data_IF_795492158634
#
_entry.id   IF_795492158634
#
_cell.length_a   1.000
_cell.length_b   1.000
_cell.length_c   1.000
_cell.angle_alpha   90.00
_cell.angle_beta   90.00
_cell.angle_gamma   90.00
#
_symmetry.space_group_name_H-M   'P 1'
#
loop_
_entity.id
_entity.type
_entity.pdbx_description
1 polymer ?
#
# COMPACT_ATOMS: atom_id res chain seq x y z
N UNK A 1 -0.77 -14.79 -8.91
CA UNK A 1 -0.67 -13.54 -8.88
C UNK A 1 0.69 -13.46 -9.87
N UNK A 2 0.77 -11.99 -10.01
CA UNK A 2 2.36 -11.84 -11.15
C UNK A 2 1.79 -12.61 -12.43
N UNK A 3 0.58 -12.41 -13.19
CA UNK A 3 0.11 -12.90 -14.08
C UNK A 3 0.14 -11.97 -15.26
N UNK A 4 0.90 -12.26 -16.38
CA UNK A 4 0.44 -11.11 -17.26
C UNK A 4 -0.60 -11.91 -18.26
N UNK A 5 -0.90 -10.70 -18.91
CA UNK A 5 -2.57 -10.79 -19.47
C UNK A 5 -2.08 -9.83 -21.06
N UNK A 6 -1.85 -10.86 -22.58
CA UNK A 6 -1.94 -10.71 -23.31
C UNK A 6 -3.67 -9.98 -23.90
N UNK A 7 -3.53 -9.00 -24.23
CA UNK A 7 -5.11 -8.40 -24.47
C UNK A 7 -5.38 -7.62 -25.95
N UNK A 8 -7.02 -7.79 -26.06
CA UNK A 8 -6.85 -7.54 -27.26
C UNK A 8 -7.20 -5.77 -27.91
N UNK A 9 -6.42 -5.15 -26.88
CA UNK A 9 -5.97 -3.75 -26.57
C UNK A 9 -4.90 -3.32 -27.65
N UNK A 10 -4.25 -4.71 -27.74
CA UNK A 10 -2.34 -4.13 -28.24
C UNK A 10 -1.45 -4.03 -27.29
N UNK A 11 -2.20 -4.44 -25.67
CA UNK A 11 -0.88 -3.90 -24.94
C UNK A 11 -0.78 -5.53 -23.96
N UNK A 12 0.13 -5.48 -23.09
CA UNK A 12 0.18 -6.39 -22.55
C UNK A 12 -0.25 -5.87 -20.60
N UNK A 13 -1.06 -6.68 -19.97
CA UNK A 13 -1.80 -6.02 -18.71
C UNK A 13 -0.51 -7.15 -18.11
N UNK A 14 0.09 -6.37 -16.86
CA UNK A 14 0.61 -7.09 -15.85
C UNK A 14 0.53 -6.32 -14.04
N UNK A 15 0.15 -7.71 -13.61
CA UNK A 15 -0.01 -7.04 -11.69
C UNK A 15 1.25 -7.52 -11.29
N UNK A 16 1.97 -6.94 -10.81
CA UNK A 16 3.18 -7.50 -10.28
C UNK A 16 3.41 -7.70 -8.72
N UNK A 17 1.55 -7.98 -8.19
CA UNK A 17 1.82 -8.32 -7.10
C UNK A 17 2.23 -9.80 -6.61
N UNK A 18 2.72 -10.00 -5.74
CA UNK A 18 3.55 -11.29 -5.45
C UNK A 18 2.95 -12.57 -4.76
N UNK A 19 1.87 -11.33 -3.60
CA UNK A 19 0.61 -12.10 -2.64
C UNK A 19 0.49 -11.14 -1.74
N UNK A 20 -1.17 -11.89 -1.81
CA UNK A 20 -2.27 -11.17 -1.16
C UNK A 20 -2.56 -12.24 -0.35
N UNK A 21 -2.58 -11.73 0.82
CA UNK A 21 -2.85 -12.61 2.26
C UNK A 21 -3.82 -12.19 3.22
N UNK A 22 -5.25 -12.40 3.12
CA UNK A 22 -6.67 -11.91 3.72
C UNK A 22 -7.04 -13.01 4.62
N UNK A 23 -7.57 -12.68 5.62
CA UNK A 23 -7.98 -13.74 6.43
C UNK A 23 -7.39 -13.41 7.94
N UNK A 24 -8.28 -14.02 8.99
CA UNK A 24 -7.36 -13.83 10.63
C UNK A 24 -5.93 -14.50 10.45
N UNK A 25 -5.69 -14.10 11.45
CA UNK A 25 -3.96 -14.00 11.62
C UNK A 25 -2.82 -13.74 10.24
N UNK A 26 -3.34 -13.02 9.18
CA UNK A 26 -3.16 -12.68 8.03
C UNK A 26 -1.46 -12.20 8.50
N UNK A 27 -1.48 -11.49 9.04
CA UNK A 27 -0.24 -10.39 10.11
C UNK A 27 0.73 -11.43 9.93
N UNK A 28 0.61 -12.43 10.82
CA UNK A 28 1.52 -13.69 10.55
C UNK A 28 2.59 -14.41 9.86
N UNK A 29 1.90 -13.93 8.27
CA UNK A 29 2.32 -14.45 7.39
C UNK A 29 3.64 -13.36 6.53
N UNK A 30 3.90 -12.14 7.37
CA UNK A 30 4.35 -10.78 7.10
C UNK A 30 6.18 -11.16 7.20
N UNK A 31 6.38 -12.16 7.71
CA UNK A 31 8.12 -12.59 7.52
C UNK A 31 8.15 -13.67 6.87
N UNK A 32 7.38 -14.42 6.56
CA UNK A 32 7.52 -15.68 5.68
C UNK A 32 7.67 -14.61 4.19
N UNK A 33 6.85 -13.67 3.66
CA UNK A 33 7.30 -13.24 2.51
C UNK A 33 8.57 -12.38 2.41
N UNK A 34 8.42 -11.63 3.88
CA UNK A 34 10.09 -11.40 3.60
C UNK A 34 11.00 -11.57 3.60
N UNK A 35 11.25 -13.16 3.82
CA UNK A 35 12.35 -14.26 3.97
C UNK A 35 12.49 -14.48 2.57
N UNK A 36 11.17 -14.73 1.50
CA UNK A 36 10.96 -15.73 0.69
C UNK A 36 11.36 -14.86 -1.13
N UNK A 37 10.86 -13.57 -0.14
CA UNK A 37 11.26 -12.34 -1.74
C UNK A 37 12.73 -12.19 -1.47
N UNK A 38 13.52 -12.37 -0.55
CA UNK A 38 14.73 -12.18 -0.18
C UNK A 38 15.28 -10.88 0.32
N UNK A 39 14.07 -10.32 1.18
CA UNK A 39 14.89 -9.01 1.92
C UNK A 39 15.25 -9.09 3.09
N UNK A 40 16.09 -8.32 3.99
CA UNK A 40 16.68 -8.48 5.39
C UNK A 40 16.73 -7.28 6.08
N UNK A 41 16.06 -6.08 5.23
CA UNK A 41 16.47 -4.83 5.95
C UNK A 41 15.19 -3.94 5.94
N UNK A 42 13.80 -4.41 6.19
CA UNK A 42 12.56 -3.48 5.87
C UNK A 42 12.55 -2.44 7.00
N UNK A 43 12.66 -1.26 6.48
CA UNK A 43 11.68 -0.56 7.13
C UNK A 43 9.81 -0.22 7.17
N UNK A 44 9.12 -0.41 8.58
CA UNK A 44 8.25 -0.41 8.65
C UNK A 44 7.65 1.30 9.27
N UNK A 45 6.75 1.10 8.36
CA UNK A 45 6.63 2.99 8.46
C UNK A 45 4.71 3.07 8.54
N UNK A 46 4.84 3.48 9.13
CA UNK A 46 3.24 3.99 10.51
C UNK A 46 3.07 5.03 10.73
N UNK A 47 2.15 5.78 11.37
CA UNK A 47 2.03 6.92 11.92
C UNK A 47 1.50 6.26 13.89
N UNK A 48 1.13 6.98 14.71
CA UNK A 48 1.25 6.59 16.07
C UNK A 48 0.16 5.50 16.15
N UNK A 49 -1.36 6.64 15.39
CA UNK A 49 -2.73 5.15 15.59
C UNK A 49 -2.04 3.91 15.05
N UNK A 50 -1.57 3.94 13.54
CA UNK A 50 -1.49 2.78 12.91
C UNK A 50 -0.20 1.81 13.59
N UNK A 51 0.63 2.33 14.36
CA UNK A 51 1.62 1.69 14.85
C UNK A 51 1.35 0.78 15.63
N UNK A 52 0.00 1.60 17.28
CA UNK A 52 -0.52 0.89 18.11
C UNK A 52 -1.39 -0.36 17.34
N UNK A 53 -2.17 -0.40 16.20
CA UNK A 53 -3.18 -1.12 15.65
C UNK A 53 -2.43 -2.51 15.13
N UNK A 54 -1.53 -2.41 14.17
CA UNK A 54 -0.80 -3.05 13.88
C UNK A 54 0.63 -2.68 13.67
N UNK A 55 1.42 -1.81 13.99
CA UNK A 55 2.64 -1.81 13.53
C UNK A 55 4.16 -2.33 14.48
N UNK A 56 3.61 -2.31 16.13
CA UNK A 56 4.11 -2.93 17.31
C UNK A 56 3.89 -4.26 17.10
N UNK A 57 2.77 -5.23 15.99
CA UNK A 57 2.96 -6.39 16.15
C UNK A 57 3.52 -7.00 14.84
N UNK A 58 3.97 -5.95 13.31
CA UNK A 58 5.33 -6.20 12.77
C UNK A 58 6.27 -5.97 13.21
N UNK A 59 6.41 -5.24 14.43
CA UNK A 59 8.18 -5.47 14.42
C UNK A 59 8.66 -6.23 15.65
N UNK A 60 7.45 -6.93 16.33
CA UNK A 60 8.03 -7.83 16.89
C UNK A 60 7.84 -9.36 16.20
N UNK A 61 6.82 -9.43 14.83
CA UNK A 61 6.99 -10.26 14.15
C UNK A 61 8.84 -10.68 13.29
N UNK A 62 8.91 -9.40 13.05
CA UNK A 62 10.32 -9.06 12.59
C UNK A 62 11.26 -9.58 13.61
N UNK A 63 11.39 -9.23 14.84
CA UNK A 63 12.59 -9.54 15.52
C UNK A 63 12.28 -11.14 16.15
N UNK A 64 11.14 -11.44 16.29
CA UNK A 64 10.71 -13.13 16.33
C UNK A 64 11.88 -14.32 15.30
N UNK A 65 11.18 -13.46 14.22
CA UNK A 65 11.63 -14.16 13.24
C UNK A 65 13.32 -13.59 12.76
N UNK A 66 14.03 -12.70 13.56
CA UNK A 66 15.71 -12.69 13.22
C UNK A 66 15.52 -11.45 11.71
N UNK A 67 14.77 -10.92 11.71
CA UNK A 67 14.54 -10.08 10.30
C UNK A 67 15.03 -8.44 11.77
N UNK A 68 16.09 -8.06 10.65
CA UNK A 68 16.74 -6.70 11.01
C UNK A 68 16.10 -5.27 10.93
N UNK A 69 14.78 -5.39 11.26
CA UNK A 69 13.57 -4.19 10.53
C UNK A 69 13.95 -3.38 11.23
N UNK A 70 14.11 -1.71 10.66
CA UNK A 70 13.63 -0.45 11.30
C UNK A 70 12.16 -0.12 11.07
N UNK A 71 11.98 0.51 12.50
CA UNK A 71 10.68 1.44 12.23
C UNK A 71 10.83 2.64 12.15
N UNK A 72 9.93 3.52 11.70
CA UNK A 72 9.67 4.75 11.54
C UNK A 72 8.04 5.44 11.57
N UNK A 73 7.73 5.80 12.71
CA UNK A 73 6.77 6.16 13.00
C UNK A 73 6.61 7.84 12.56
N UNK A 74 5.78 8.34 11.36
CA UNK A 74 5.68 9.23 10.63
C UNK A 74 4.95 10.47 11.61
N UNK A 75 5.86 11.32 12.08
CA UNK A 75 4.95 12.70 13.01
C UNK A 75 4.35 13.58 11.84
N UNK A 76 4.44 14.17 10.60
CA UNK A 76 4.02 14.89 9.57
C UNK A 76 3.25 13.93 9.06
N UNK A 77 1.46 14.46 9.16
CA UNK A 77 0.70 13.52 8.48
C UNK A 77 -0.27 14.84 7.69
N UNK A 78 0.75 15.71 6.44
CA UNK A 78 0.28 16.55 5.34
C UNK A 78 0.31 14.85 4.53
N UNK A 79 1.14 14.19 4.57
CA UNK A 79 1.16 13.20 2.78
C UNK A 79 1.36 14.11 1.99
N UNK A 80 2.72 15.04 1.97
CA UNK A 80 2.71 16.14 0.74
C UNK A 80 4.54 15.80 0.84
N UNK A 81 5.60 16.66 0.34
CA UNK A 81 6.79 17.13 0.35
C UNK A 81 7.45 16.54 1.28
N UNK A 82 6.85 17.41 2.76
CA UNK A 82 7.63 16.85 3.95
C UNK A 82 7.16 15.79 4.36
N UNK A 83 6.19 15.25 4.35
CA UNK A 83 6.28 13.36 4.96
C UNK A 83 7.25 12.93 4.13
N UNK A 84 7.17 13.23 2.38
CA UNK A 84 8.63 12.82 1.58
C UNK A 84 9.88 12.53 1.92
N UNK A 85 9.70 13.81 2.50
CA UNK A 85 11.22 14.21 3.17
C UNK A 85 11.18 13.80 4.47
N UNK A 86 10.52 13.05 5.28
CA UNK A 86 10.44 12.81 6.86
C UNK A 86 11.41 11.29 6.36
N UNK A 87 10.31 10.87 5.29
CA UNK A 87 10.79 9.10 4.86
C UNK A 87 12.19 9.05 4.61
N UNK A 88 12.42 9.48 3.58
CA UNK A 88 13.73 9.78 2.74
C UNK A 88 15.40 10.59 3.92
N UNK A 89 14.90 10.84 5.13
CA UNK A 89 16.18 11.46 6.14
C UNK A 89 16.08 10.17 7.19
N UNK A 90 15.13 9.79 7.22
CA UNK A 90 15.11 8.62 8.47
C UNK A 90 15.02 7.20 8.04
N UNK A 91 15.49 6.98 7.11
CA UNK A 91 15.70 5.75 6.53
C UNK A 91 16.42 5.13 5.93
N UNK A 92 17.09 3.67 6.92
CA UNK A 92 18.40 3.47 7.17
C UNK A 92 19.33 3.06 5.64
N UNK A 93 20.32 3.13 5.61
CA UNK A 93 21.25 3.32 3.97
C UNK A 93 20.88 1.82 3.68
N UNK A 94 21.12 0.89 4.33
CA UNK A 94 20.67 -0.12 4.11
C UNK A 94 19.47 -1.07 4.01
N UNK A 95 18.36 -0.31 3.86
CA UNK A 95 17.27 -0.74 3.78
C UNK A 95 17.03 -1.39 2.64
N UNK A 96 16.19 -1.96 2.58
CA UNK A 96 15.77 -3.35 1.13
C UNK A 96 14.68 -3.45 0.85
N UNK A 97 13.54 -2.64 1.29
CA UNK A 97 12.07 -2.37 1.67
C UNK A 97 11.48 -1.61 2.74
N UNK A 98 9.92 -1.21 2.17
CA UNK A 98 9.66 -0.13 2.75
C UNK A 98 8.17 -1.07 3.06
N UNK A 99 7.65 -1.62 4.26
CA UNK A 99 6.37 -2.07 4.40
C UNK A 99 5.20 -0.73 4.99
N UNK A 100 3.97 -0.90 4.37
CA UNK A 100 3.29 1.01 5.06
C UNK A 100 2.53 -0.01 6.03
N UNK A 101 2.51 0.35 7.20
CA UNK A 101 1.90 -0.16 8.25
C UNK A 101 0.11 0.71 8.16
N UNK A 102 -0.78 1.04 7.25
CA UNK A 102 -1.90 1.77 7.76
C UNK A 102 -3.12 1.68 6.45
N UNK A 103 -4.11 2.80 6.05
CA UNK A 103 -4.78 2.76 5.16
C UNK A 103 -4.52 3.59 4.02
N UNK A 104 -5.17 4.48 3.37
CA UNK A 104 -4.86 5.29 2.14
C UNK A 104 -3.54 5.94 2.14
N UNK A 105 -3.84 7.09 3.24
CA UNK A 105 -2.98 7.59 2.89
C UNK A 105 -1.18 7.39 2.98
N UNK A 106 -1.05 6.50 3.89
CA UNK A 106 -0.14 6.12 4.35
C UNK A 106 0.49 4.91 3.27
N UNK A 107 -0.66 3.96 2.56
CA UNK A 107 -0.36 2.97 1.40
C UNK A 107 0.36 3.83 0.12
N UNK A 108 -0.49 5.15 0.08
CA UNK A 108 -0.18 6.17 -1.01
C UNK A 108 1.24 6.69 -0.60
N UNK A 109 1.49 6.78 0.24
CA UNK A 109 2.65 7.40 0.74
C UNK A 109 4.08 6.28 0.29
N UNK A 110 3.46 5.38 0.56
CA UNK A 110 4.85 3.99 1.30
C UNK A 110 5.12 3.80 -0.48
N UNK A 111 4.03 3.75 -1.38
CA UNK A 111 4.31 3.58 -2.58
C UNK A 111 4.50 4.73 -3.84
N UNK A 112 4.82 5.59 -2.92
CA UNK A 112 5.35 6.93 -4.06
C UNK A 112 6.76 7.12 -3.41
N UNK A 113 6.99 6.81 -1.96
CA UNK A 113 8.30 7.21 -1.22
C UNK A 113 9.26 5.69 -2.15
N UNK A 114 8.80 4.76 -1.89
CA UNK A 114 9.40 3.31 -2.45
C UNK A 114 9.90 3.33 -3.76
N UNK A 115 8.74 4.26 -4.62
CA UNK A 115 9.26 3.94 -5.97
C UNK A 115 10.41 5.03 -6.39
N UNK A 116 10.15 6.49 -5.94
CA UNK A 116 11.40 7.09 -5.59
C UNK A 116 12.32 6.88 -5.66
N UNK A 117 12.55 6.17 -4.38
CA UNK A 117 13.73 5.44 -3.31
C UNK A 117 14.10 3.82 -4.38
N UNK A 118 13.70 3.47 -5.31
CA UNK A 118 14.03 2.75 -6.14
C UNK A 118 13.81 1.13 -5.34
N UNK A 119 12.84 1.60 -3.74
CA UNK A 119 12.61 0.28 -3.20
C UNK A 119 11.47 -0.45 -3.55
N UNK A 120 11.15 -1.50 -3.21
CA UNK A 120 10.12 -2.30 -3.29
C UNK A 120 9.21 -1.69 -2.11
N UNK A 121 7.79 -2.17 -1.80
CA UNK A 121 6.93 -2.31 -0.72
C UNK A 121 6.54 -3.32 -0.46
N UNK A 122 5.72 -3.17 0.73
CA UNK A 122 4.61 -4.13 1.23
C UNK A 122 3.50 -3.01 2.14
N UNK A 123 2.62 -3.31 1.95
CA UNK A 123 1.43 -2.95 2.72
C UNK A 123 0.70 -4.30 3.64
N UNK A 124 0.45 -3.67 4.83
CA UNK A 124 -0.59 -4.16 5.80
C UNK A 124 -1.50 -3.02 6.45
N UNK A 125 -2.78 -3.65 5.71
CA UNK A 125 -4.03 -2.46 6.34
C UNK A 125 -4.59 -2.65 7.50
N UNK A 126 -4.57 -2.00 7.83
CA UNK A 126 -5.29 -1.51 9.21
C UNK A 126 -7.03 -1.14 9.02
N UNK A 127 -7.68 -1.06 7.90
CA UNK A 127 -8.98 -0.72 8.13
C UNK A 127 -8.98 -0.75 5.94
N UNK A 128 -9.92 -1.02 5.62
CA UNK A 128 -10.85 -1.03 4.48
C UNK A 128 -11.42 -0.07 4.36
N UNK A 129 -10.95 1.20 3.88
CA UNK A 129 -12.03 2.83 3.01
C UNK A 129 -12.10 2.84 1.73
N UNK A 130 -10.77 1.91 1.21
CA UNK A 130 -11.02 1.99 -0.10
C UNK A 130 -10.53 0.86 -0.92
N UNK A 131 -10.56 0.89 -2.01
CA UNK A 131 -10.12 -0.10 -3.02
C UNK A 131 -8.52 -0.04 -3.77
N UNK A 132 -7.76 1.07 -3.40
CA UNK A 132 -6.69 0.94 -4.05
C UNK A 132 -5.50 0.51 -3.34
N UNK A 133 -5.45 -0.30 -2.80
CA UNK A 133 -4.43 -0.84 -2.48
C UNK A 133 -3.61 -1.84 -3.17
N UNK A 134 -3.93 -2.02 -4.32
CA UNK A 134 -3.33 -3.10 -5.50
C UNK A 134 -2.98 -1.88 -6.78
N UNK A 135 -3.35 -0.84 -6.67
CA UNK A 135 -3.12 0.53 -7.55
C UNK A 135 -1.43 0.61 -7.74
N UNK A 136 -0.95 1.25 -9.03
CA UNK A 136 0.48 1.76 -9.10
C UNK A 136 0.18 3.23 -9.32
N UNK A 137 -0.60 3.88 -8.82
CA UNK A 137 -0.58 5.62 -8.56
C UNK A 137 -0.31 5.56 -7.14
N UNK A 138 -0.13 6.79 -6.37
CA UNK A 138 0.08 7.17 -5.09
C UNK A 138 -1.11 8.65 -5.03
N UNK A 139 -1.06 9.19 -4.14
CA UNK A 139 -2.50 10.56 -3.87
C UNK A 139 -1.19 11.19 -3.00
N UNK A 140 -1.19 12.39 -2.91
CA UNK A 140 -0.10 13.28 -2.14
C UNK A 140 -1.09 14.45 -2.32
N UNK A 141 -0.15 15.77 -1.28
CA UNK A 141 -0.48 16.89 -1.49
C UNK A 141 0.36 17.78 -2.23
N UNK A 142 1.46 18.18 -3.13
CA UNK A 142 1.60 18.77 -3.87
C UNK A 142 1.37 20.22 -3.61
N UNK A 143 2.53 21.11 -2.90
CA UNK A 143 1.62 22.21 -3.59
C UNK A 143 0.44 22.95 -3.08
N UNK A 144 -0.20 22.35 -1.93
CA UNK A 144 -1.54 22.42 -1.28
C UNK A 144 -2.20 22.05 -2.47
N UNK A 145 -2.17 21.27 -3.56
CA UNK A 145 -2.88 20.50 -4.77
C UNK A 145 -2.74 19.04 -4.08
N UNK A 146 -4.26 18.46 -4.25
CA UNK A 146 -4.02 17.38 -4.00
C UNK A 146 -3.99 16.65 -5.52
N UNK A 147 -2.53 15.73 -5.58
CA UNK A 147 -1.84 15.77 -7.00
C UNK A 147 -1.89 14.16 -7.28
N UNK A 148 -1.75 13.16 -8.14
CA UNK A 148 -2.00 11.84 -8.69
C UNK A 148 -0.54 11.96 -8.89
N UNK A 149 0.19 10.81 -8.36
CA UNK A 149 1.43 10.58 -8.77
C UNK A 149 1.83 9.26 -8.80
N UNK A 150 2.50 9.29 -10.08
CA UNK A 150 2.81 7.76 -10.92
C UNK A 150 3.71 6.75 -9.92
N UNK A 151 3.61 5.98 -9.21
CA UNK A 151 4.21 4.80 -8.37
C UNK A 151 4.11 3.58 -9.07
N UNK A 152 4.81 2.81 -8.09
CA UNK A 152 4.71 0.94 -8.79
C UNK A 152 3.53 0.26 -7.56
N UNK A 153 2.85 -0.90 -7.98
CA UNK A 153 2.57 -2.06 -7.21
C UNK A 153 3.01 -2.05 -5.73
N UNK A 154 2.29 -2.61 -4.40
CA UNK A 154 2.90 -2.73 -3.87
C UNK A 154 3.21 -4.60 -4.44
N UNK A 155 4.06 -5.10 -3.67
CA UNK A 155 4.38 -6.57 -4.19
C UNK A 155 3.54 -7.39 -2.98
N UNK A 156 3.14 -7.20 -2.19
CA UNK A 156 2.74 -7.97 -0.67
C UNK A 156 1.63 -6.98 -0.16
N UNK A 157 -0.09 -7.48 -0.09
CA UNK A 157 -0.70 -7.01 0.33
C UNK A 157 -0.92 -8.33 1.46
N UNK A 158 -1.55 -7.79 2.43
CA UNK A 158 -1.44 -8.51 4.05
C UNK A 158 -2.61 -7.37 4.86
N UNK A 159 -4.08 -8.15 4.64
CA UNK A 159 -5.35 -7.52 5.53
C UNK A 159 -5.81 -8.66 6.11
N UNK A 160 -5.10 -8.55 7.84
CA UNK A 160 -5.56 -9.04 8.57
C UNK A 160 -7.03 -9.02 9.09
N UNK A 161 -8.15 -9.86 8.90
CA UNK A 161 -9.18 -9.52 9.24
C UNK A 161 -9.95 -9.03 10.92
N UNK A 162 -8.80 -9.57 12.22
CA UNK A 162 -8.74 -9.10 13.20
C UNK A 162 -8.90 -7.78 13.75
N UNK A 163 -7.36 -7.39 12.72
CA UNK A 163 -7.39 -6.32 12.77
C UNK A 163 -7.79 -5.32 12.06
N UNK A 164 -8.44 -5.38 10.64
CA UNK A 164 -9.69 -4.65 10.24
C UNK A 164 -10.88 -4.31 10.84
N UNK A 165 -11.35 -5.37 11.29
CA UNK A 165 -12.80 -5.68 12.10
C UNK A 165 -12.36 -4.56 13.48
N UNK A 166 -11.46 -3.71 13.66
CA UNK A 166 -11.27 -2.89 14.76
C UNK A 166 -11.28 -1.72 14.31
N UNK A 167 -11.11 -1.50 13.11
CA UNK A 167 -11.00 -0.18 12.43
C UNK A 167 -12.77 0.66 12.61
N UNK A 168 -12.80 1.58 12.56
CA UNK A 168 -14.37 2.71 12.30
C UNK A 168 -15.24 2.16 11.87
N UNK A 169 -16.48 1.97 11.93
CA UNK A 169 -17.34 1.08 10.90
C UNK A 169 -17.79 2.09 9.94
N UNK A 170 -17.31 3.52 9.92
CA UNK A 170 -17.32 4.43 8.77
C UNK A 170 -16.48 4.25 7.47
N UNK A 171 -15.25 3.69 7.87
CA UNK A 171 -14.02 3.07 6.74
C UNK A 171 -14.50 1.87 5.85
N UNK A 172 -15.33 1.09 6.54
CA UNK A 172 -16.04 -0.28 6.22
C UNK A 172 -17.14 0.19 5.00
N UNK A 173 -18.27 1.29 5.32
CA UNK A 173 -18.68 1.43 4.61
C UNK A 173 -18.53 2.75 4.06
N UNK A 174 -17.08 3.55 3.50
CA UNK A 174 -16.30 4.06 2.84
C UNK A 174 -15.61 3.38 2.01
N UNK A 175 -15.33 2.45 2.14
CA UNK A 175 -14.68 1.13 1.26
C UNK A 175 -15.82 0.60 0.17
N UNK A 176 -17.21 -0.17 1.25
CA UNK A 176 -18.04 0.00 -0.28
C UNK A 176 -18.47 0.82 -0.40
N UNK A 177 -18.76 1.77 -0.25
CA UNK A 177 -19.37 3.05 -1.44
C UNK A 177 -18.42 3.07 -2.49
N UNK A 178 -16.72 3.17 -2.27
CA UNK A 178 -15.88 3.16 -3.42
C UNK A 178 -15.87 1.70 -4.45
N UNK A 179 -16.36 0.70 -3.62
CA UNK A 179 -16.47 -0.38 -4.88
C UNK A 179 -17.97 -0.24 -5.57
N UNK A 180 -19.20 0.40 -4.69
CA UNK A 180 -20.35 0.62 -5.93
C UNK A 180 -19.73 1.58 -6.99
N UNK A 181 -19.09 2.72 -6.62
CA UNK A 181 -18.36 4.05 -7.55
C UNK A 181 -18.04 3.20 -8.75
N UNK A 182 -17.88 2.03 -8.66
CA UNK A 182 -16.77 1.22 -9.99
C UNK A 182 -18.28 0.97 -11.11
N UNK A 183 -19.28 0.53 -10.05
CA UNK A 183 -20.22 0.14 -11.59
C UNK A 183 -20.69 1.57 -12.55
N UNK A 184 -20.44 2.81 -12.10
CA UNK A 184 -20.77 4.09 -12.72
C UNK A 184 -19.78 4.16 -13.36
N UNK A 185 -18.45 4.34 -12.70
CA UNK A 185 -17.25 4.83 -13.47
C UNK A 185 -16.71 3.79 -14.67
N UNK A 186 -17.03 2.51 -14.16
CA UNK A 186 -17.04 1.77 -15.86
C UNK A 186 -17.88 1.70 -16.78
N UNK A 187 -19.00 2.29 -16.27
CA UNK A 187 -19.76 2.72 -17.63
C UNK A 187 -19.35 4.10 -18.36
N UNK A 188 -19.39 5.02 -17.31
CA UNK A 188 -18.73 6.20 -17.69
C UNK A 188 -17.51 6.14 -18.57
N UNK A 189 -16.06 4.87 -18.32
CA UNK A 189 -15.37 4.04 -19.38
C UNK A 189 -15.75 3.87 -20.20
N UNK A 190 -16.49 2.80 -20.53
CA UNK A 190 -16.98 2.52 -21.74
C UNK A 190 -18.23 3.14 -22.65
N UNK A 191 -18.65 4.38 -22.07
CA UNK A 191 -18.90 5.57 -23.02
C UNK A 191 -17.94 6.25 -23.37
N UNK A 192 -16.64 6.43 -22.82
CA UNK A 192 -15.52 7.51 -23.42
C UNK A 192 -14.75 6.67 -24.28
N UNK A 193 -14.96 5.24 -24.34
CA UNK A 193 -14.26 4.30 -25.31
C UNK A 193 -15.41 4.37 -26.83
N UNK A 194 -16.43 4.48 -26.64
CA UNK A 194 -17.70 4.18 -27.44
C UNK A 194 -17.65 5.96 -28.31
N UNK A 195 -17.59 7.08 -28.04
CA UNK A 195 -18.11 8.31 -28.18
C UNK A 195 -16.62 8.90 -28.41
N UNK A 196 -15.22 8.79 -27.50
CA UNK A 196 -13.76 9.16 -28.40
C UNK A 196 -12.76 7.96 -28.64
N UNK A 197 -13.02 7.01 -29.15
CA UNK A 197 -12.06 5.78 -29.21
C UNK A 197 -10.94 5.84 -28.26
N UNK A 198 -11.59 6.23 -26.56
CA UNK A 198 -10.45 6.02 -25.85
C UNK A 198 -10.32 4.68 -25.57
N UNK A 199 -9.38 4.19 -25.20
CA UNK A 199 -8.77 3.02 -24.21
C UNK A 199 -7.57 2.73 -23.35
#
# INVERSE_FOLDING_TARGET
LNIKLECDCGRTHYVPIKGVEIGADAIERLPHYVKSLGYAHPLVLCDEITYKIAGARCMELMQTAGIAAAEHTLTHLGFDEATLGEIVINKPDDCDLIIGVGTGSITDMTRYSSFKLKLPCFTVATGAPMDGFAASIGIMNVNNLKATMPAHCTEVIIGDTDILKTAPYRMTVAGFGDLIGKLTCLNDWELARIINGEH
#
